data_IF_640996047767
#
_entry.id   IF_640996047767
#
_cell.length_a   1.000
_cell.length_b   1.000
_cell.length_c   1.000
_cell.angle_alpha   90.00
_cell.angle_beta   90.00
_cell.angle_gamma   90.00
#
_symmetry.space_group_name_H-M   'P 1'
#
loop_
_entity.id
_entity.type
_entity.pdbx_description
1 polymer ?
#
# COMPACT_ATOMS: atom_id res chain seq x y z
N UNK A 1 39.07 -27.30 -41.70
CA UNK A 1 38.03 -27.06 -40.63
C UNK A 1 37.85 -25.64 -40.06
N UNK A 2 38.64 -25.22 -39.83
CA UNK A 2 39.46 -24.22 -38.84
C UNK A 2 39.01 -22.85 -39.82
N UNK A 3 39.18 -22.85 -40.66
CA UNK A 3 39.42 -21.78 -42.15
C UNK A 3 37.53 -21.53 -42.12
N UNK A 4 36.54 -22.54 -42.64
CA UNK A 4 35.71 -22.33 -42.53
C UNK A 4 34.83 -21.79 -41.76
N UNK A 5 35.11 -22.25 -40.30
CA UNK A 5 34.54 -21.60 -39.24
C UNK A 5 34.77 -20.13 -39.22
N UNK A 6 36.27 -20.09 -39.25
CA UNK A 6 36.44 -18.32 -39.26
C UNK A 6 35.42 -17.20 -40.02
N UNK A 7 35.77 -18.21 -41.61
CA UNK A 7 34.65 -17.57 -42.56
C UNK A 7 33.09 -17.29 -42.22
N UNK A 8 32.65 -18.30 -41.34
CA UNK A 8 31.42 -18.18 -40.81
C UNK A 8 31.18 -17.07 -39.61
N UNK A 9 32.29 -16.56 -39.00
CA UNK A 9 32.53 -16.27 -37.68
C UNK A 9 32.78 -14.57 -38.53
N UNK A 10 33.34 -14.64 -39.64
CA UNK A 10 33.66 -13.34 -40.08
C UNK A 10 32.05 -12.55 -40.71
N UNK A 11 31.76 -13.55 -41.52
CA UNK A 11 30.55 -13.20 -42.54
C UNK A 11 29.13 -12.76 -40.91
N UNK A 12 29.28 -13.84 -39.94
CA UNK A 12 28.35 -13.63 -39.20
C UNK A 12 28.63 -12.36 -38.54
N UNK A 13 29.73 -11.79 -38.24
CA UNK A 13 29.89 -10.23 -37.99
C UNK A 13 29.59 -9.09 -38.66
N UNK A 14 29.74 -9.35 -39.94
CA UNK A 14 29.80 -8.41 -40.85
C UNK A 14 28.27 -7.91 -41.17
N UNK A 15 27.46 -9.27 -41.50
CA UNK A 15 25.97 -9.35 -41.65
C UNK A 15 25.18 -8.68 -39.89
N UNK A 16 26.39 -8.91 -38.88
CA UNK A 16 25.97 -8.09 -37.61
C UNK A 16 25.92 -6.75 -37.67
N UNK A 17 27.22 -6.00 -38.48
CA UNK A 17 27.43 -4.73 -38.53
C UNK A 17 26.20 -3.84 -39.58
N UNK A 18 26.26 -4.29 -40.42
CA UNK A 18 25.46 -4.24 -41.45
C UNK A 18 24.29 -3.76 -41.03
N UNK A 19 23.18 -4.97 -40.24
CA UNK A 19 22.23 -4.89 -39.62
C UNK A 19 21.98 -4.05 -38.43
N UNK A 20 23.39 -3.67 -37.72
CA UNK A 20 23.42 -2.10 -36.83
C UNK A 20 23.37 -1.19 -37.39
N UNK A 21 23.81 -0.88 -38.18
CA UNK A 21 24.25 0.63 -39.38
C UNK A 21 23.23 0.64 -39.60
N UNK A 22 22.37 -0.34 -40.47
CA UNK A 22 20.76 -0.42 -40.67
C UNK A 22 19.79 0.36 -39.57
N UNK A 23 19.62 -0.28 -38.15
CA UNK A 23 19.19 0.38 -37.71
C UNK A 23 19.56 1.32 -37.50
N UNK A 24 20.33 1.96 -36.32
CA UNK A 24 21.21 3.51 -36.31
C UNK A 24 20.78 4.26 -37.72
N UNK A 25 20.60 4.05 -38.84
CA UNK A 25 20.00 4.77 -40.21
C UNK A 25 18.60 4.85 -40.04
N UNK A 26 18.12 4.01 -39.66
CA UNK A 26 16.34 3.93 -39.38
C UNK A 26 16.07 4.78 -38.33
N UNK A 27 16.88 4.64 -37.16
CA UNK A 27 16.35 5.85 -35.88
C UNK A 27 16.84 7.03 -36.06
N UNK A 28 17.89 7.37 -36.90
CA UNK A 28 18.45 8.35 -37.05
C UNK A 28 16.91 9.20 -37.90
N UNK A 29 17.06 8.21 -39.15
CA UNK A 29 15.62 9.03 -39.90
C UNK A 29 14.69 9.23 -39.63
N UNK A 30 14.15 8.15 -38.20
CA UNK A 30 13.10 8.53 -37.27
C UNK A 30 13.17 9.76 -36.87
N UNK A 31 13.91 9.83 -36.05
CA UNK A 31 14.69 11.38 -35.20
C UNK A 31 14.36 12.60 -35.74
N UNK A 32 14.98 12.46 -37.35
CA UNK A 32 14.84 13.54 -38.38
C UNK A 32 13.03 13.85 -38.54
N UNK A 33 12.69 13.10 -38.86
CA UNK A 33 11.44 13.36 -39.57
C UNK A 33 10.48 13.65 -38.28
N UNK A 34 10.52 13.28 -36.52
CA UNK A 34 10.36 13.52 -35.94
C UNK A 34 10.44 15.45 -35.30
N UNK A 35 11.38 15.26 -35.73
CA UNK A 35 11.80 16.86 -35.06
C UNK A 35 11.73 17.85 -36.21
N UNK A 36 11.24 17.22 -37.35
CA UNK A 36 10.72 18.37 -38.78
C UNK A 36 9.78 19.36 -38.45
N UNK A 37 9.04 19.07 -37.27
CA UNK A 37 7.69 19.97 -37.46
C UNK A 37 6.81 20.59 -38.45
N UNK A 38 6.10 21.30 -38.43
CA UNK A 38 5.51 21.45 -39.27
C UNK A 38 6.09 23.22 -39.69
N UNK A 39 6.70 23.61 -41.59
CA UNK A 39 7.35 24.24 -41.43
C UNK A 39 6.62 25.86 -41.25
N UNK A 40 5.23 25.16 -41.29
CA UNK A 40 4.10 26.51 -41.10
C UNK A 40 3.56 26.63 -39.93
N UNK A 41 3.79 27.98 -39.25
CA UNK A 41 3.26 27.54 -37.42
C UNK A 41 1.98 28.15 -37.50
N UNK A 42 1.19 28.38 -38.57
CA UNK A 42 -0.57 28.23 -38.24
C UNK A 42 -0.66 26.94 -38.86
N UNK A 43 -0.06 25.78 -39.13
CA UNK A 43 -0.67 24.39 -38.57
C UNK A 43 0.01 23.56 -37.15
N UNK A 44 0.51 24.46 -36.35
CA UNK A 44 1.20 24.00 -34.76
C UNK A 44 0.02 23.50 -34.02
N UNK A 45 -1.28 24.34 -34.18
CA UNK A 45 -2.43 24.64 -33.60
C UNK A 45 -3.45 24.04 -34.43
N UNK A 46 -3.31 23.84 -35.62
CA UNK A 46 -4.63 23.19 -36.34
C UNK A 46 -5.41 22.38 -35.47
N UNK A 47 -6.53 22.51 -35.48
CA UNK A 47 -7.51 21.30 -35.48
C UNK A 47 -7.40 19.87 -36.28
N UNK A 48 -7.54 19.05 -35.07
CA UNK A 48 -7.68 17.46 -35.75
C UNK A 48 -8.61 17.79 -37.08
N UNK A 49 -8.39 17.38 -38.08
CA UNK A 49 -9.50 17.11 -38.93
C UNK A 49 -9.71 15.62 -39.22
N UNK A 50 -9.07 14.85 -39.33
CA UNK A 50 -8.95 13.30 -39.43
C UNK A 50 -9.04 12.65 -37.80
N UNK A 51 -9.72 12.00 -37.57
CA UNK A 51 -9.98 11.72 -36.52
C UNK A 51 -9.82 10.01 -36.18
N UNK A 52 -9.17 9.27 -37.47
CA UNK A 52 -9.03 8.08 -37.98
C UNK A 52 -7.68 7.56 -36.82
N UNK A 53 -8.25 6.03 -36.32
CA UNK A 53 -7.38 5.87 -35.39
C UNK A 53 -5.98 5.75 -35.07
N UNK A 54 -5.06 6.15 -34.61
CA UNK A 54 -3.83 5.90 -34.52
C UNK A 54 -2.72 4.46 -34.63
N UNK A 55 -1.83 4.18 -34.45
CA UNK A 55 -1.31 3.46 -34.12
C UNK A 55 -0.66 3.37 -32.73
N UNK A 56 -0.73 4.42 -31.88
CA UNK A 56 -1.09 4.82 -30.14
C UNK A 56 -1.64 3.22 -29.41
N UNK A 57 -1.84 3.66 -28.15
CA UNK A 57 -2.49 2.58 -27.02
C UNK A 57 -2.89 3.69 -26.11
N UNK A 58 -4.46 3.57 -25.24
CA UNK A 58 -4.64 3.90 -24.74
C UNK A 58 -4.68 3.03 -23.15
N UNK A 59 -4.46 3.48 -22.03
CA UNK A 59 -4.90 2.63 -21.20
C UNK A 59 -6.54 2.22 -20.15
N UNK A 60 -7.09 1.34 -20.40
CA UNK A 60 -8.29 0.74 -20.18
C UNK A 60 -7.96 0.40 -18.40
N UNK A 61 -8.37 1.04 -17.47
CA UNK A 61 -8.10 0.88 -16.24
C UNK A 61 -9.07 0.56 -15.41
N UNK A 62 -9.01 -0.80 -14.42
CA UNK A 62 -9.98 -0.55 -12.62
C UNK A 62 -8.83 0.16 -11.68
N UNK A 63 -9.87 0.40 -11.02
CA UNK A 63 -9.31 1.38 -9.99
C UNK A 63 -9.54 0.20 -8.75
N UNK A 64 -8.73 0.76 -7.60
CA UNK A 64 -8.99 -0.51 -6.72
C UNK A 64 -8.92 0.69 -5.46
N UNK A 65 -9.36 0.52 -4.07
CA UNK A 65 -9.12 1.27 -3.02
C UNK A 65 -9.23 0.55 -2.20
N UNK A 66 -8.78 0.80 -0.89
CA UNK A 66 -8.94 0.78 0.47
C UNK A 66 -10.22 1.54 1.47
N UNK A 67 -11.47 0.71 1.09
CA UNK A 67 -12.98 0.88 1.71
C UNK A 67 -12.75 1.02 2.94
N UNK A 68 -12.35 2.12 3.73
CA UNK A 68 -11.90 2.34 5.32
C UNK A 68 -13.03 2.75 6.11
N UNK A 69 -14.19 3.26 5.90
CA UNK A 69 -15.55 3.61 6.32
C UNK A 69 -16.24 2.11 6.28
N UNK A 70 -15.91 1.50 4.97
CA UNK A 70 -16.57 0.12 4.81
C UNK A 70 -18.08 0.50 4.35
N UNK A 71 -18.26 1.35 3.74
CA UNK A 71 -19.56 1.67 3.03
C UNK A 71 -19.56 1.25 1.64
N UNK A 72 -18.23 0.78 1.06
CA UNK A 72 -18.16 0.33 -0.61
C UNK A 72 -17.71 1.34 -1.77
N UNK A 73 -18.36 2.55 -1.53
CA UNK A 73 -18.00 3.82 -2.15
C UNK A 73 -17.22 4.46 -2.17
N UNK A 74 -16.48 4.67 -2.96
CA UNK A 74 -15.29 5.57 -3.17
C UNK A 74 -15.45 6.82 -2.42
N UNK A 75 -14.74 7.27 -1.46
CA UNK A 75 -15.24 8.91 -0.81
C UNK A 75 -14.15 9.26 -0.29
N UNK A 76 -13.98 10.31 0.28
CA UNK A 76 -12.70 11.23 1.00
C UNK A 76 -12.00 10.21 2.52
N UNK A 77 -12.18 9.86 3.06
CA UNK A 77 -11.78 8.25 3.73
C UNK A 77 -11.42 7.73 2.83
N UNK A 78 -11.50 7.46 1.79
CA UNK A 78 -11.20 5.90 1.20
C UNK A 78 -9.45 6.39 0.81
N UNK A 79 -8.71 5.20 0.51
CA UNK A 79 -6.98 5.33 -0.15
C UNK A 79 -6.73 4.31 -1.67
N UNK A 80 -6.42 4.94 -2.66
CA UNK A 80 -5.87 4.32 -3.48
C UNK A 80 -5.55 2.67 -3.47
N UNK A 81 -5.52 1.86 -3.56
CA UNK A 81 -4.28 0.35 -3.40
C UNK A 81 -2.96 0.49 -4.46
N UNK A 82 -2.19 -0.02 -3.86
CA UNK A 82 -1.11 -0.67 -5.01
C UNK A 82 -0.92 -1.87 -4.67
N UNK A 83 -0.47 -2.72 -5.81
CA UNK A 83 -0.12 -4.36 -5.57
C UNK A 83 -1.13 -5.29 -5.79
N UNK A 84 -2.78 -4.60 -6.04
CA UNK A 84 -3.70 -5.49 -6.10
C UNK A 84 -3.63 -5.71 -7.56
N UNK A 85 -3.87 -7.34 -7.53
CA UNK A 85 -4.05 -7.93 -9.16
C UNK A 85 -5.45 -7.92 -9.53
N UNK A 86 -5.47 -7.26 -10.61
CA UNK A 86 -6.80 -7.35 -11.80
C UNK A 86 -6.40 -8.06 -13.11
N UNK A 87 -7.40 -8.86 -13.09
CA UNK A 87 -6.98 -10.26 -14.46
C UNK A 87 -8.24 -9.54 -15.35
N UNK A 88 -8.00 -9.54 -16.78
CA UNK A 88 -9.12 -9.20 -17.45
C UNK A 88 -9.04 -10.54 -18.38
N UNK A 89 -10.42 -10.94 -18.97
CA UNK A 89 -10.96 -12.17 -19.51
C UNK A 89 -11.58 -11.70 -20.71
N UNK A 90 -11.81 -12.71 -21.89
CA UNK A 90 -13.12 -12.28 -22.80
C UNK A 90 -14.29 -12.75 -23.02
N UNK A 91 -15.06 -12.21 -23.16
CA UNK A 91 -16.51 -12.93 -23.64
C UNK A 91 -17.06 -14.46 -23.46
N UNK A 92 -15.43 -15.30 -23.79
CA UNK A 92 -15.70 -16.57 -23.44
C UNK A 92 -15.33 -17.24 -21.88
N UNK A 93 -14.46 -16.10 -21.00
CA UNK A 93 -14.13 -16.75 -19.98
C UNK A 93 -12.78 -16.79 -20.72
N UNK A 94 -11.85 -16.42 -21.20
CA UNK A 94 -10.47 -16.56 -21.50
C UNK A 94 -9.71 -16.01 -21.25
N UNK A 95 -8.59 -16.48 -20.25
CA UNK A 95 -7.85 -15.08 -19.53
C UNK A 95 -7.23 -14.58 -20.37
N UNK A 96 -6.38 -13.21 -20.99
CA UNK A 96 -5.98 -12.58 -21.45
C UNK A 96 -5.25 -11.93 -20.66
N UNK A 97 -5.18 -11.17 -19.92
CA UNK A 97 -3.69 -10.50 -18.93
C UNK A 97 -4.33 -10.22 -17.85
N UNK A 98 -3.19 -10.21 -16.28
CA UNK A 98 -3.04 -10.13 -15.78
C UNK A 98 -2.23 -8.10 -15.33
N UNK A 99 -2.81 -7.47 -14.19
CA UNK A 99 -2.00 -6.00 -14.25
C UNK A 99 -2.17 -6.03 -12.63
N UNK A 100 -1.43 -5.37 -11.94
CA UNK A 100 -1.27 -4.77 -10.47
C UNK A 100 -1.51 -3.29 -10.79
N UNK A 101 -2.16 -2.93 -9.28
CA UNK A 101 -2.68 -1.65 -9.31
C UNK A 101 -1.49 -1.28 -8.91
N UNK A 102 -1.38 0.14 -9.18
CA UNK A 102 -0.05 1.21 -9.27
C UNK A 102 0.03 2.03 -7.66
N UNK A 103 0.41 2.58 -7.22
CA UNK A 103 0.72 3.48 -6.23
C UNK A 103 -0.57 4.66 -6.40
N UNK A 104 -1.05 4.71 -7.23
CA UNK A 104 -2.24 5.41 -7.65
C UNK A 104 -3.85 4.70 -7.84
N UNK A 105 -3.84 3.24 -7.28
CA UNK A 105 -5.04 2.67 -8.07
C UNK A 105 -5.27 1.80 -9.04
N UNK A 106 -4.62 2.11 -10.23
CA UNK A 106 -4.53 2.07 -11.39
C UNK A 106 -4.14 0.69 -11.87
N UNK A 107 -4.58 -0.57 -12.12
CA UNK A 107 -4.10 -1.58 -12.95
C UNK A 107 -4.77 -1.21 -14.47
N UNK A 108 -3.70 -1.05 -15.66
CA UNK A 108 -3.89 -0.46 -16.47
C UNK A 108 -3.76 -2.00 -17.57
N UNK A 109 -4.86 -1.93 -18.74
CA UNK A 109 -4.85 -3.00 -19.85
C UNK A 109 -4.51 -1.82 -21.20
N UNK A 110 -3.66 -1.84 -21.85
CA UNK A 110 -3.40 -1.37 -22.88
C UNK A 110 -4.58 -1.90 -24.39
N UNK A 111 -5.47 -0.82 -24.82
CA UNK A 111 -6.27 -0.57 -25.53
C UNK A 111 -6.16 -0.10 -26.85
N UNK A 112 -5.88 -0.99 -28.07
CA UNK A 112 -5.60 -0.31 -29.49
C UNK A 112 -6.14 -1.28 -30.63
N UNK A 113 -7.16 -0.84 -31.63
CA UNK A 113 -7.53 -1.89 -32.20
C UNK A 113 -6.67 -2.03 -33.19
N UNK A 114 -5.47 -1.10 -33.98
CA UNK A 114 -4.53 -1.21 -34.58
C UNK A 114 -3.03 -1.76 -33.93
N UNK A 115 -2.71 -2.02 -33.10
CA UNK A 115 -1.44 -2.22 -31.85
C UNK A 115 -1.44 -3.37 -31.47
N UNK A 116 -0.81 -4.51 -32.11
CA UNK A 116 -0.73 -6.31 -31.86
C UNK A 116 -0.36 -6.40 -30.55
N UNK A 117 0.56 -5.65 -29.68
CA UNK A 117 0.64 -5.54 -28.73
C UNK A 117 -0.30 -5.01 -27.53
N UNK A 118 -1.33 -4.39 -27.72
CA UNK A 118 -2.68 -4.47 -26.86
C UNK A 118 -3.29 -5.49 -26.64
N UNK A 119 -3.60 -5.53 -25.21
CA UNK A 119 -4.55 -6.82 -24.89
C UNK A 119 -6.04 -6.50 -25.12
N UNK A 120 -6.57 -5.55 -25.00
CA UNK A 120 -7.61 -5.41 -25.62
C UNK A 120 -7.21 -4.44 -27.35
N UNK A 121 -7.95 -5.21 -28.27
CA UNK A 121 -7.77 -5.18 -30.02
C UNK A 121 -9.20 -4.96 -30.34
N UNK A 122 -10.31 -5.78 -29.80
CA UNK A 122 -11.58 -6.08 -30.46
C UNK A 122 -12.37 -5.01 -29.68
N UNK A 123 -13.65 -4.94 -30.38
CA UNK A 123 -15.27 -4.56 -29.65
C UNK A 123 -15.23 -6.07 -28.69
N UNK A 124 -16.27 -6.06 -27.86
CA UNK A 124 -16.85 -7.13 -27.28
C UNK A 124 -17.15 -6.97 -25.75
N UNK A 125 -17.43 -8.00 -25.33
CA UNK A 125 -17.51 -8.07 -23.63
C UNK A 125 -16.34 -8.32 -23.22
N UNK A 126 -15.78 -7.72 -21.93
CA UNK A 126 -14.90 -8.00 -21.60
C UNK A 126 -15.22 -8.18 -19.65
N UNK A 127 -14.29 -8.73 -18.90
CA UNK A 127 -14.54 -9.20 -17.51
C UNK A 127 -13.17 -8.82 -16.95
N UNK A 128 -13.52 -7.93 -16.12
CA UNK A 128 -12.58 -7.03 -14.61
C UNK A 128 -12.50 -8.06 -14.24
N UNK A 129 -11.63 -8.85 -13.42
CA UNK A 129 -11.58 -9.50 -11.86
C UNK A 129 -10.62 -9.38 -10.99
N UNK A 130 -10.93 -8.38 -9.76
CA UNK A 130 -10.31 -8.36 -8.62
C UNK A 130 -9.72 -9.45 -8.24
N UNK A 131 -8.32 -9.74 -7.19
CA UNK A 131 -7.74 -10.29 -6.89
C UNK A 131 -8.27 -9.73 -5.31
N UNK A 132 -9.09 -10.83 -4.33
CA UNK A 132 -9.64 -10.28 -2.93
C UNK A 132 -7.94 -10.77 -2.23
N UNK A 133 -7.71 -10.26 -1.45
CA UNK A 133 -6.63 -10.61 -0.82
C UNK A 133 -6.98 -11.49 0.17
N UNK A 134 -6.44 -12.87 0.87
CA UNK A 134 -6.88 -13.67 1.67
C UNK A 134 -7.20 -12.91 3.07
N UNK A 135 -8.40 -13.00 3.46
CA UNK A 135 -8.90 -12.46 4.85
C UNK A 135 -9.38 -11.53 4.64
N UNK A 136 -9.34 -10.50 3.59
CA UNK A 136 -9.91 -9.43 3.22
C UNK A 136 -11.39 -9.63 2.51
N UNK A 137 -12.71 -8.70 2.28
CA UNK A 137 -13.66 -8.94 1.81
C UNK A 137 -13.83 -7.50 0.70
N UNK A 138 -14.08 -8.01 -0.46
CA UNK A 138 -14.97 -6.80 -1.73
C UNK A 138 -15.99 -6.24 -0.77
N UNK A 139 -15.72 -5.00 0.14
CA UNK A 139 -16.99 -4.46 0.34
C UNK A 139 -17.85 -3.48 -1.03
N UNK A 140 -17.34 -3.59 -2.10
CA UNK A 140 -18.28 -2.71 -3.03
C UNK A 140 -19.15 -3.90 -3.83
N UNK A 141 -18.85 -5.24 -3.74
CA UNK A 141 -19.56 -6.31 -4.24
C UNK A 141 -19.74 -6.37 -5.52
N UNK A 142 -18.42 -5.76 -6.03
CA UNK A 142 -18.24 -5.96 -7.64
C UNK A 142 -16.83 -6.16 -8.39
N UNK A 143 -16.05 -7.11 -6.92
CA UNK A 143 -14.77 -7.57 -7.68
C UNK A 143 -14.72 -8.11 -9.00
N UNK A 144 -15.56 -8.94 -9.48
CA UNK A 144 -16.11 -9.10 -10.86
C UNK A 144 -17.02 -8.56 -11.53
N UNK A 145 -17.12 -7.51 -12.64
CA UNK A 145 -17.49 -6.69 -13.36
C UNK A 145 -17.22 -6.97 -14.94
N UNK A 146 -18.90 -7.54 -16.11
CA UNK A 146 -18.39 -6.97 -17.17
C UNK A 146 -18.20 -5.68 -17.46
N UNK A 147 -17.38 -5.51 -18.73
CA UNK A 147 -18.10 -3.70 -19.21
C UNK A 147 -17.76 -4.13 -20.82
N UNK A 148 -18.70 -3.93 -21.55
CA UNK A 148 -18.86 -3.82 -22.94
C UNK A 148 -17.85 -2.76 -23.64
N UNK A 149 -17.09 -2.97 -24.55
CA UNK A 149 -16.38 -2.32 -25.86
C UNK A 149 -17.02 -2.20 -26.83
N UNK A 150 -16.80 -1.31 -28.11
CA UNK A 150 -17.13 -0.80 -29.10
C UNK A 150 -16.07 -0.62 -29.41
N UNK A 151 -16.78 -0.74 -30.95
CA UNK A 151 -15.70 0.14 -31.95
C UNK A 151 -15.99 1.71 -32.02
N UNK A 152 -14.97 2.13 -31.94
CA UNK A 152 -14.84 3.89 -32.05
C UNK A 152 -14.01 4.51 -33.51
N UNK A 153 -14.30 4.16 -34.64
CA UNK A 153 -13.34 4.38 -35.55
C UNK A 153 -12.88 5.89 -35.66
N UNK A 154 -13.60 7.00 -34.94
CA UNK A 154 -13.37 8.47 -34.79
C UNK A 154 -12.57 8.44 -33.29
N UNK A 155 -12.49 7.31 -32.72
CA UNK A 155 -11.30 7.58 -31.54
C UNK A 155 -9.48 7.28 -31.48
N UNK A 156 -9.15 7.97 -30.79
CA UNK A 156 -7.70 7.77 -30.78
C UNK A 156 -7.08 6.28 -30.95
N UNK A 157 -8.05 5.57 -30.22
CA UNK A 157 -7.59 3.59 -30.28
C UNK A 157 -8.43 2.85 -31.32
N UNK A 158 -9.30 3.57 -32.00
CA UNK A 158 -10.48 2.74 -32.68
C UNK A 158 -11.39 1.75 -31.62
N UNK A 159 -11.36 2.17 -30.77
CA UNK A 159 -11.95 1.81 -29.52
C UNK A 159 -12.55 2.31 -28.19
N UNK A 160 -13.67 2.18 -27.58
CA UNK A 160 -14.07 2.67 -26.44
C UNK A 160 -14.99 2.06 -25.48
N UNK A 161 -14.95 2.32 -24.40
CA UNK A 161 -15.82 1.17 -23.31
C UNK A 161 -17.17 2.26 -23.25
N UNK A 162 -18.37 1.33 -22.98
CA UNK A 162 -19.53 1.99 -22.31
C UNK A 162 -19.13 2.88 -20.96
N UNK A 163 -18.27 2.71 -20.09
CA UNK A 163 -17.97 3.08 -19.30
C UNK A 163 -16.84 2.88 -18.77
N UNK A 164 -15.64 3.21 -18.11
CA UNK A 164 -14.50 2.18 -17.05
C UNK A 164 -15.42 1.35 -16.54
N UNK A 165 -14.79 0.43 -15.56
CA UNK A 165 -15.07 -0.72 -14.68
C UNK A 165 -15.29 0.55 -13.31
N UNK A 166 -16.58 0.03 -12.48
CA UNK A 166 -16.52 1.06 -11.24
C UNK A 166 -15.26 0.52 -10.69
N UNK A 167 -15.16 1.68 -9.55
CA UNK A 167 -14.33 1.50 -8.43
C UNK A 167 -14.87 -0.06 -7.69
N UNK A 168 -13.43 -0.65 -7.50
CA UNK A 168 -13.33 -1.77 -6.46
C UNK A 168 -13.03 -1.96 -5.57
N UNK A 169 -14.16 -1.68 -3.96
CA UNK A 169 -13.77 -1.48 -3.04
C UNK A 169 -13.21 -2.77 -1.59
N UNK A 170 -12.19 -2.37 -0.92
CA UNK A 170 -11.51 -3.64 -0.25
C UNK A 170 -11.18 -3.13 1.17
N UNK A 171 -11.79 -4.06 2.38
CA UNK A 171 -11.67 -3.84 3.31
C UNK A 171 -10.59 -5.18 3.60
N UNK A 172 -9.95 -4.87 4.68
CA UNK A 172 -9.23 -6.34 5.51
C UNK A 172 -10.09 -7.25 6.67
N UNK A 173 -10.04 -7.82 6.88
CA UNK A 173 -10.38 -8.26 7.73
C UNK A 173 -9.91 -7.96 8.99
N UNK A 174 -10.54 -7.76 9.90
CA UNK A 174 -10.32 -7.19 11.35
C UNK A 174 -10.40 -8.10 12.38
N UNK A 175 -9.13 -8.29 12.91
CA UNK A 175 -9.11 -9.41 14.26
C UNK A 175 -8.05 -8.40 15.03
N UNK A 176 -8.01 -8.95 16.56
CA UNK A 176 -7.41 -8.39 17.41
C UNK A 176 -6.62 -9.29 18.27
N UNK A 177 -5.43 -9.34 18.33
CA UNK A 177 -4.37 -9.98 19.10
C UNK A 177 -3.88 -9.30 20.00
N UNK A 178 -2.99 -9.92 20.84
CA UNK A 178 -2.37 -9.94 21.60
C UNK A 178 -2.13 -10.94 22.98
N UNK A 179 -1.22 -10.52 24.34
CA UNK A 179 -0.81 -11.53 25.16
C UNK A 179 -1.51 -10.86 26.61
N UNK A 180 -1.83 -11.79 27.88
CA UNK A 180 -1.60 -11.16 28.85
C UNK A 180 -0.13 -11.94 29.60
N UNK A 181 0.13 -11.16 30.79
CA UNK A 181 1.21 -11.09 31.52
C UNK A 181 1.23 -12.59 32.22
N UNK A 182 2.11 -12.95 32.81
CA UNK A 182 1.93 -14.43 33.97
C UNK A 182 1.26 -13.73 34.90
N UNK A 183 0.42 -14.51 35.86
CA UNK A 183 -0.62 -14.46 36.86
C UNK A 183 -1.82 -13.30 36.65
N UNK A 184 -1.69 -12.86 36.08
CA UNK A 184 -2.64 -11.76 35.39
C UNK A 184 -3.89 -12.03 34.12
N UNK A 185 -4.97 -12.29 34.68
CA UNK A 185 -5.72 -12.30 33.31
C UNK A 185 -6.94 -11.44 33.26
N UNK A 186 -7.65 -11.20 32.17
CA UNK A 186 -8.53 -9.99 32.15
C UNK A 186 -9.39 -10.41 31.97
N UNK A 187 -10.53 -10.07 31.27
CA UNK A 187 -12.01 -10.17 30.67
C UNK A 187 -11.64 -8.80 29.57
N UNK A 188 -11.84 -9.29 28.27
CA UNK A 188 -11.88 -8.33 26.99
C UNK A 188 -13.19 -8.18 26.51
N UNK A 189 -13.55 -6.72 26.44
CA UNK A 189 -15.27 -6.72 26.01
C UNK A 189 -14.94 -6.01 24.77
N UNK A 190 -15.85 -6.67 23.52
CA UNK A 190 -15.68 -5.90 22.43
C UNK A 190 -16.85 -4.95 22.37
N UNK A 191 -17.09 -3.77 21.71
CA UNK A 191 -18.07 -3.05 21.81
C UNK A 191 -18.51 -2.51 20.27
N UNK A 192 -19.82 -2.10 19.97
CA UNK A 192 -20.18 -1.75 18.98
C UNK A 192 -21.55 -0.53 19.32
N UNK A 193 -20.95 1.09 18.49
CA UNK A 193 -21.75 2.03 19.11
C UNK A 193 -22.64 2.07 20.96
N UNK A 194 -21.58 1.62 21.98
CA UNK A 194 -22.03 2.05 23.28
C UNK A 194 -22.06 0.54 23.61
N UNK A 195 -22.51 -0.32 22.73
CA UNK A 195 -23.24 -1.65 23.28
C UNK A 195 -21.98 -3.06 23.42
N UNK A 196 -22.02 -3.53 24.16
CA UNK A 196 -21.39 -4.95 24.65
C UNK A 196 -21.68 -5.74 22.98
N UNK A 197 -21.22 -5.91 22.57
CA UNK A 197 -20.93 -7.28 21.18
C UNK A 197 -20.44 -8.26 21.66
N UNK A 198 -19.73 -8.91 22.30
CA UNK A 198 -18.79 -9.99 22.95
C UNK A 198 -18.05 -9.78 24.16
N UNK A 199 -18.00 -10.93 25.26
CA UNK A 199 -17.00 -10.67 26.28
C UNK A 199 -16.79 -11.67 25.86
N UNK A 200 -15.08 -11.95 26.45
CA UNK A 200 -14.23 -13.12 26.09
C UNK A 200 -12.99 -12.92 27.69
N UNK A 201 -13.06 -14.11 28.03
CA UNK A 201 -11.72 -14.15 29.25
C UNK A 201 -10.61 -14.73 28.56
N UNK A 202 -10.04 -13.57 28.92
CA UNK A 202 -8.41 -13.48 28.59
C UNK A 202 -7.33 -14.78 29.80
N UNK A 203 -7.16 -15.97 29.59
CA UNK A 203 -6.85 -16.52 30.94
C UNK A 203 -5.00 -16.14 30.94
N UNK A 204 -4.21 -16.32 31.76
CA UNK A 204 -3.18 -15.31 32.39
C UNK A 204 -2.26 -16.60 31.61
N UNK A 205 -0.82 -15.97 31.07
CA UNK A 205 -0.22 -16.25 30.09
C UNK A 205 -0.16 -16.86 29.31
N UNK A 206 -1.60 -16.01 28.15
CA UNK A 206 -2.09 -16.55 27.17
C UNK A 206 -2.29 -15.63 26.26
N UNK A 207 -1.74 -16.43 24.94
CA UNK A 207 -1.52 -14.79 23.38
C UNK A 207 -3.22 -15.44 22.80
N UNK A 208 -4.00 -14.18 22.33
CA UNK A 208 -5.39 -14.53 21.96
C UNK A 208 -5.09 -14.00 20.56
N UNK A 209 -6.09 -14.46 19.61
CA UNK A 209 -6.31 -13.77 18.39
C UNK A 209 -7.92 -14.45 18.04
N UNK A 210 -8.54 -13.56 17.65
CA UNK A 210 -10.30 -13.20 17.10
C UNK A 210 -10.22 -12.48 15.96
N UNK A 211 -11.23 -13.06 15.15
CA UNK A 211 -11.71 -11.91 14.33
C UNK A 211 -12.45 -10.92 14.94
N UNK A 212 -12.99 -10.02 14.83
CA UNK A 212 -13.88 -8.69 14.79
C UNK A 212 -14.88 -8.57 14.15
N UNK A 213 -16.34 -8.13 14.64
CA UNK A 213 -17.55 -8.25 13.86
C UNK A 213 -16.92 -6.29 13.12
N UNK A 214 -17.71 -6.30 11.80
CA UNK A 214 -17.94 -5.08 11.21
C UNK A 214 -18.43 -4.03 11.85
N UNK A 215 -19.44 -3.99 12.29
CA UNK A 215 -20.04 -3.08 13.81
C UNK A 215 -18.98 -3.09 14.96
N UNK A 216 -17.96 -3.52 15.26
CA UNK A 216 -17.17 -3.11 16.65
C UNK A 216 -16.31 -2.14 16.00
N UNK A 217 -16.76 -1.00 17.34
CA UNK A 217 -16.02 -0.14 17.07
C UNK A 217 -15.13 0.86 18.82
N UNK A 218 -15.18 -0.35 19.06
CA UNK A 218 -14.20 -0.11 20.53
C UNK A 218 -13.83 -0.97 20.62
N UNK A 219 -12.23 -1.73 21.49
CA UNK A 219 -12.22 -2.69 22.83
C UNK A 219 -12.01 -1.99 24.25
N UNK A 220 -12.29 -2.75 24.84
CA UNK A 220 -12.52 -2.61 26.68
C UNK A 220 -12.22 -3.90 27.27
N UNK A 221 -10.46 -3.45 27.66
CA UNK A 221 -10.21 -4.64 28.40
C UNK A 221 -10.02 -3.91 30.05
N UNK A 222 -10.79 -4.87 30.87
CA UNK A 222 -10.36 -4.87 32.43
C UNK A 222 -10.22 -5.96 33.23
N UNK A 223 -9.71 -5.50 34.17
CA UNK A 223 -9.26 -6.46 35.63
C UNK A 223 -7.63 -6.56 35.79
N UNK A 224 -7.20 -6.78 37.05
CA UNK A 224 -5.25 -7.38 37.06
C UNK A 224 -4.98 -6.12 36.43
N UNK A 225 -5.68 -4.92 36.80
CA UNK A 225 -4.59 -3.75 36.45
C UNK A 225 -4.18 -3.74 35.49
N UNK A 226 -4.84 -4.58 34.20
CA UNK A 226 -4.84 -4.55 32.70
C UNK A 226 -5.45 -3.57 31.93
N UNK A 227 -6.12 -2.45 32.71
CA UNK A 227 -7.45 -2.16 32.26
C UNK A 227 -6.89 -0.92 31.03
N UNK A 228 -7.77 -0.82 30.33
CA UNK A 228 -7.67 0.28 28.89
C UNK A 228 -8.96 -0.22 27.62
N UNK A 229 -8.91 1.10 27.42
CA UNK A 229 -9.90 1.21 26.61
C UNK A 229 -9.68 2.12 24.69
N UNK A 230 -9.57 1.15 23.69
CA UNK A 230 -9.03 1.55 22.32
C UNK A 230 -10.39 1.65 21.35
N UNK A 231 -10.29 2.90 20.59
CA UNK A 231 -11.24 3.06 19.73
C UNK A 231 -10.67 2.54 18.41
N UNK A 232 -11.27 1.30 17.89
CA UNK A 232 -10.75 0.59 16.71
C UNK A 232 -10.88 0.84 14.94
N UNK A 233 -9.77 1.24 14.52
CA UNK A 233 -9.82 1.53 13.39
C UNK A 233 -10.28 0.71 12.21
N UNK A 234 -10.28 1.04 10.90
CA UNK A 234 -10.74 0.16 9.75
C UNK A 234 -9.49 -1.27 9.80
N UNK A 235 -8.24 -0.97 10.65
CA UNK A 235 -7.64 -2.38 10.45
C UNK A 235 -7.49 -3.42 11.16
N UNK A 236 -6.44 -4.44 11.49
CA UNK A 236 -5.86 -5.32 12.34
C UNK A 236 -5.11 -4.66 13.71
N UNK A 237 -6.10 -5.07 14.56
CA UNK A 237 -5.17 -4.17 16.30
C UNK A 237 -4.53 -5.67 16.70
N UNK A 238 -3.08 -4.56 17.07
CA UNK A 238 -2.43 -5.97 18.03
C UNK A 238 -2.11 -5.15 19.62
N UNK A 239 -2.66 -5.95 20.58
CA UNK A 239 -1.88 -4.79 21.66
C UNK A 239 -0.42 -5.49 22.27
N UNK A 240 0.26 -6.35 21.64
CA UNK A 240 1.38 -6.76 22.35
C UNK A 240 0.81 -7.28 23.24
N UNK A 241 1.95 -7.63 24.16
CA UNK A 241 1.69 -8.04 25.46
C UNK A 241 1.52 -7.36 26.55
N UNK A 242 0.11 -7.42 26.87
CA UNK A 242 -0.48 -6.60 27.87
C UNK A 242 0.54 -6.01 29.28
N UNK A 243 0.83 -5.31 29.79
CA UNK A 243 0.79 -4.77 30.80
C UNK A 243 0.27 -4.19 31.91
N UNK A 244 0.44 -4.03 32.90
CA UNK A 244 -0.30 -3.37 34.28
C UNK A 244 -0.03 -1.78 33.96
N UNK A 245 -0.86 -1.08 34.54
CA UNK A 245 -1.50 0.65 33.92
C UNK A 245 -1.17 0.96 32.07
N UNK A 246 -1.98 1.48 31.90
CA UNK A 246 -1.87 2.36 30.25
C UNK A 246 -2.16 3.50 31.45
N UNK A 247 -1.95 4.74 29.70
CA UNK A 247 -2.26 6.09 30.31
C UNK A 247 -3.27 6.13 29.98
N UNK A 248 -3.65 7.59 30.95
CA UNK A 248 -4.77 7.75 32.20
C UNK A 248 -5.99 7.80 30.46
N UNK A 249 -6.88 7.09 30.78
CA UNK A 249 -8.23 7.30 29.27
C UNK A 249 -8.53 8.66 28.92
N UNK A 250 -8.50 9.84 29.70
CA UNK A 250 -8.42 11.06 29.92
C UNK A 250 -7.26 12.30 29.52
N UNK A 251 -6.30 11.30 29.02
CA UNK A 251 -4.78 11.63 29.11
C UNK A 251 -4.91 12.18 27.51
N UNK A 252 -4.20 13.85 27.27
CA UNK A 252 -3.94 14.08 25.85
C UNK A 252 -3.48 13.50 25.12
N UNK A 253 -4.09 12.81 23.80
CA UNK A 253 -2.93 11.86 23.19
C UNK A 253 -2.66 12.92 21.74
N UNK A 254 -1.11 12.88 21.82
CA UNK A 254 -0.89 13.41 20.39
C UNK A 254 -0.43 12.56 18.93
N UNK A 255 -0.71 13.05 17.68
CA UNK A 255 -0.67 12.40 16.78
C UNK A 255 0.28 12.99 15.78
N UNK A 256 1.43 11.87 15.58
CA UNK A 256 2.06 12.18 14.63
C UNK A 256 1.91 11.54 13.01
N UNK A 257 1.60 12.15 12.34
CA UNK A 257 1.62 11.54 10.97
C UNK A 257 2.76 12.18 9.59
N UNK A 258 3.72 13.01 10.19
CA UNK A 258 5.08 13.28 9.36
C UNK A 258 4.91 13.80 8.23
N UNK A 259 3.29 14.50 7.53
CA UNK A 259 3.40 15.60 6.80
C UNK A 259 4.27 17.42 6.97
N UNK A 260 4.06 17.33 8.52
CA UNK A 260 5.03 18.26 8.54
C UNK A 260 6.07 18.21 8.22
N UNK A 261 7.28 17.61 7.63
CA UNK A 261 8.60 17.16 7.73
C UNK A 261 9.04 17.98 6.64
N UNK A 262 8.62 17.65 5.43
CA UNK A 262 8.83 18.04 4.09
C UNK A 262 7.84 17.90 3.05
N UNK A 263 8.22 19.16 2.08
CA UNK A 263 6.63 19.50 1.59
C UNK A 263 6.93 18.40 0.10
N UNK A 264 8.03 17.90 -0.22
CA UNK A 264 8.27 17.07 -1.37
C UNK A 264 9.41 16.28 -1.87
N UNK A 265 9.58 15.91 -0.80
CA UNK A 265 10.87 14.74 -0.74
C UNK A 265 11.33 14.05 0.66
N UNK A 266 12.17 13.56 0.32
CA UNK A 266 12.80 12.28 1.16
C UNK A 266 13.50 13.22 2.48
N UNK A 267 13.72 13.25 3.71
CA UNK A 267 13.85 13.74 4.69
C UNK A 267 14.19 13.18 5.75
N UNK A 268 14.95 12.72 6.74
CA UNK A 268 15.57 11.82 7.78
C UNK A 268 14.89 13.36 8.70
N UNK A 269 13.86 12.39 9.64
CA UNK A 269 12.76 12.79 11.07
C UNK A 269 14.02 13.70 11.78
N UNK A 270 14.01 15.00 12.31
CA UNK A 270 14.95 15.81 12.92
C UNK A 270 14.86 15.35 14.42
N UNK A 271 15.54 15.26 14.97
CA UNK A 271 15.64 15.12 16.22
C UNK A 271 15.03 16.78 17.27
N UNK A 272 13.50 16.68 18.09
CA UNK A 272 13.22 17.53 18.36
C UNK A 272 11.94 17.85 17.61
N UNK A 273 11.96 17.31 16.66
CA UNK A 273 10.20 17.03 16.25
C UNK A 273 9.24 16.15 16.60
N UNK A 274 8.00 16.77 17.10
CA UNK A 274 7.24 15.86 18.04
C UNK A 274 8.07 16.19 19.50
N UNK A 275 8.83 16.54 19.82
CA UNK A 275 9.05 16.84 20.86
C UNK A 275 10.15 15.28 21.26
N UNK A 276 10.87 14.36 20.46
CA UNK A 276 11.45 13.87 20.73
C UNK A 276 12.48 13.87 19.43
N UNK A 277 13.55 13.04 20.56
CA UNK A 277 14.80 12.30 19.60
C UNK A 277 14.85 11.42 18.47
N UNK A 278 15.22 11.19 17.38
CA UNK A 278 15.02 10.39 16.15
C UNK A 278 15.85 9.74 15.60
N UNK A 279 16.28 8.62 15.54
CA UNK A 279 16.97 7.83 15.11
C UNK A 279 16.82 7.30 14.02
N UNK A 280 17.36 6.67 12.22
CA UNK A 280 17.41 5.87 11.15
C UNK A 280 15.69 6.20 10.92
N UNK A 281 14.71 7.13 11.15
CA UNK A 281 13.13 7.10 10.34
C UNK A 281 13.39 8.73 9.51
N UNK A 282 13.28 8.39 9.06
CA UNK A 282 12.94 8.94 7.09
C UNK A 282 11.74 9.27 7.02
N UNK A 283 11.06 10.80 6.59
CA UNK A 283 9.47 11.21 5.98
C UNK A 283 9.38 11.08 5.09
N UNK A 284 8.77 10.73 4.37
CA UNK A 284 8.46 11.38 3.02
C UNK A 284 6.94 10.86 2.49
N UNK A 285 6.65 11.50 0.56
CA UNK A 285 5.21 11.05 0.58
C UNK A 285 5.14 9.91 0.41
N UNK A 286 4.13 9.00 0.39
CA UNK A 286 3.48 7.90 0.48
C UNK A 286 4.00 7.48 -1.11
N UNK A 287 3.67 7.88 -2.34
CA UNK A 287 3.87 7.93 -3.81
C UNK A 287 5.51 8.08 -3.79
N UNK A 288 6.36 8.75 -3.37
CA UNK A 288 7.70 9.08 -4.16
C UNK A 288 8.23 8.00 -4.38
N UNK A 289 8.34 6.98 -3.82
CA UNK A 289 9.11 5.34 -4.10
C UNK A 289 8.32 4.60 -5.09
N UNK A 290 8.61 4.31 -6.65
CA UNK A 290 7.88 3.74 -7.16
C UNK A 290 7.81 1.96 -7.12
N UNK A 291 6.64 1.44 -7.21
CA UNK A 291 6.48 0.11 -6.85
C UNK A 291 6.94 -0.13 -5.22
N UNK A 292 6.21 0.72 -4.34
CA UNK A 292 6.79 0.68 -2.93
C UNK A 292 5.37 0.55 -2.59
N UNK A 293 4.31 -0.81 -2.42
CA UNK A 293 3.18 -1.13 -1.99
C UNK A 293 2.99 -0.72 -0.42
N UNK A 294 3.59 -0.63 0.28
CA UNK A 294 3.83 -0.88 1.96
C UNK A 294 3.36 0.67 2.55
N UNK A 295 4.03 1.66 1.45
CA UNK A 295 4.22 2.96 1.36
C UNK A 295 3.22 3.66 1.06
N UNK A 296 2.25 3.28 0.23
CA UNK A 296 1.19 3.53 -0.50
C UNK A 296 -0.41 3.23 0.56
N UNK A 297 -0.34 2.18 1.11
CA UNK A 297 -1.37 0.97 1.62
C UNK A 297 -1.16 1.60 3.24
N UNK A 298 0.32 1.48 3.89
CA UNK A 298 0.21 1.84 5.15
C UNK A 298 0.01 3.09 5.32
N UNK A 299 0.01 4.12 4.54
CA UNK A 299 -0.25 5.81 4.80
C UNK A 299 -1.95 5.94 4.95
N UNK A 300 -1.79 5.98 6.26
CA UNK A 300 -3.71 6.10 6.76
C UNK A 300 -4.32 7.71 7.06
N UNK A 301 -3.38 8.63 6.92
CA UNK A 301 -3.53 10.43 7.32
C UNK A 301 -2.35 10.95 6.17
N UNK A 302 -2.91 12.42 5.74
CA UNK A 302 -2.40 13.03 5.37
C UNK A 302 -1.99 12.70 4.10
N UNK A 303 -0.72 12.61 3.49
CA UNK A 303 0.09 11.99 2.28
C UNK A 303 1.54 11.48 2.80
N UNK A 304 2.11 12.07 4.14
CA UNK A 304 3.05 11.62 4.29
C UNK A 304 3.14 10.08 5.23
N UNK A 305 4.48 9.82 5.43
CA UNK A 305 4.95 8.33 6.24
C UNK A 305 6.49 8.29 6.62
N UNK A 306 6.94 7.67 7.46
CA UNK A 306 8.19 7.79 8.10
C UNK A 306 7.96 5.78 7.50
N UNK A 307 9.59 5.86 8.00
CA UNK A 307 10.00 4.56 7.55
C UNK A 307 11.21 4.20 7.84
N UNK A 308 11.49 3.48 8.22
CA UNK A 308 13.09 2.30 8.69
C UNK A 308 13.95 2.55 7.56
N UNK A 309 15.09 3.37 7.42
CA UNK A 309 15.95 3.44 6.29
C UNK A 309 16.91 1.90 6.54
N UNK A 310 16.95 1.74 5.39
CA UNK A 310 18.13 0.42 5.14
C UNK A 310 17.86 -1.21 5.74
N UNK A 311 16.56 -1.05 6.17
CA UNK A 311 16.57 -2.26 7.20
C UNK A 311 16.48 -2.53 8.47
N UNK A 312 17.75 -1.29 8.70
CA UNK A 312 18.26 -1.36 9.83
C UNK A 312 17.26 -0.97 11.12
N UNK A 313 17.48 -1.08 12.60
CA UNK A 313 16.43 -0.56 12.93
C UNK A 313 16.41 0.91 13.55
N UNK A 314 15.35 1.49 13.50
CA UNK A 314 14.95 2.88 13.71
C UNK A 314 14.60 3.14 15.20
N UNK A 315 14.94 3.99 16.10
CA UNK A 315 14.43 4.46 17.32
C UNK A 315 13.97 6.00 17.42
N UNK A 316 12.78 5.83 18.55
CA UNK A 316 12.56 7.22 18.75
C UNK A 316 12.68 7.09 20.58
N UNK A 317 12.50 8.77 21.06
CA UNK A 317 13.16 8.56 22.60
C UNK A 317 13.33 9.93 22.83
N UNK A 318 13.07 9.87 24.52
CA UNK A 318 13.51 11.60 24.84
C UNK A 318 13.81 10.65 26.52
N UNK A 319 14.18 12.22 27.25
CA UNK A 319 15.25 11.12 28.59
C UNK A 319 14.07 11.56 29.41
N UNK A 320 12.95 12.63 29.45
CA UNK A 320 11.53 12.83 30.03
C UNK A 320 10.81 11.18 30.14
N UNK A 321 10.01 10.78 30.93
CA UNK A 321 9.19 9.59 30.27
C UNK A 321 8.06 10.17 29.97
N UNK A 322 7.46 9.33 29.08
CA UNK A 322 6.10 9.54 28.00
C UNK A 322 5.34 8.36 28.00
N UNK A 323 3.93 8.14 27.64
CA UNK A 323 3.04 7.45 27.35
C UNK A 323 3.28 6.60 26.00
N UNK A 324 3.33 5.38 25.30
CA UNK A 324 3.49 4.84 23.72
C UNK A 324 2.30 4.25 24.00
N UNK A 325 1.05 5.07 22.74
CA UNK A 325 -0.22 4.67 22.97
C UNK A 325 0.13 3.72 22.21
N UNK A 326 0.30 4.02 20.44
CA UNK A 326 -0.27 2.94 19.47
C UNK A 326 0.69 3.81 18.74
N UNK A 327 0.47 2.89 17.25
CA UNK A 327 1.34 3.59 15.77
C UNK A 327 0.34 2.44 14.72
N UNK A 328 0.28 2.95 13.67
CA UNK A 328 -0.03 1.95 12.51
C UNK A 328 1.59 1.75 11.64
N UNK A 329 1.84 0.35 11.76
CA UNK A 329 2.93 -0.66 11.23
C UNK A 329 3.00 -1.61 9.87
N UNK A 330 3.03 -1.12 9.04
CA UNK A 330 3.08 -1.79 7.49
C UNK A 330 4.79 -2.13 6.79
N UNK A 331 4.42 -3.36 6.25
CA UNK A 331 5.54 -3.66 5.62
C UNK A 331 5.89 -2.98 3.82
N UNK A 332 6.94 -3.13 4.14
CA UNK A 332 7.20 -1.74 3.17
C UNK A 332 7.03 -2.16 1.87
N UNK A 333 7.38 -3.17 1.22
CA UNK A 333 7.35 -4.09 0.57
C UNK A 333 6.30 -4.79 -0.01
N UNK A 334 5.50 -5.28 -1.35
CA UNK A 334 5.02 -6.54 -1.02
C UNK A 334 5.90 -7.58 -0.94
N UNK A 335 7.20 -7.64 -1.21
CA UNK A 335 7.52 -8.79 -1.73
C UNK A 335 8.20 -8.85 -0.50
N UNK A 336 8.42 -8.31 0.87
CA UNK A 336 8.45 -8.42 1.94
C UNK A 336 6.80 -8.50 3.42
N UNK A 337 5.46 -9.23 2.67
CA UNK A 337 4.69 -9.62 2.87
C UNK A 337 4.73 -10.63 4.21
N UNK A 338 4.32 -10.51 5.40
CA UNK A 338 4.44 -11.38 6.52
C UNK A 338 5.98 -11.18 7.40
N UNK A 339 6.14 -10.44 6.77
CA UNK A 339 7.88 -9.73 7.56
C UNK A 339 6.98 -9.26 9.35
N UNK A 340 8.11 -9.37 10.24
CA UNK A 340 7.57 -9.57 11.91
C UNK A 340 8.48 -8.27 12.35
N UNK A 341 8.15 -6.82 12.63
CA UNK A 341 8.16 -6.35 13.03
C UNK A 341 8.91 -6.50 14.88
N UNK A 342 9.97 -5.90 14.95
CA UNK A 342 10.28 -6.08 16.30
C UNK A 342 9.96 -4.77 17.48
N UNK A 343 9.52 -4.88 18.51
CA UNK A 343 9.20 -3.50 18.61
C UNK A 343 9.66 -4.02 20.48
N UNK A 344 10.47 -3.30 20.85
CA UNK A 344 11.42 -2.97 22.47
C UNK A 344 11.30 -1.36 22.47
N UNK A 345 10.61 -1.09 23.67
CA UNK A 345 10.35 -0.36 24.91
C UNK A 345 10.86 -0.09 26.12
N UNK A 346 11.96 0.74 26.44
CA UNK A 346 12.61 1.14 27.47
C UNK A 346 11.90 2.33 28.45
N UNK A 347 12.36 2.02 30.15
CA UNK A 347 11.64 3.26 30.87
C UNK A 347 13.37 3.14 31.31
N UNK A 348 14.21 4.26 30.89
CA UNK A 348 15.80 4.54 31.41
C UNK A 348 16.32 2.96 30.95
N UNK A 349 17.28 2.42 31.37
CA UNK A 349 18.37 1.29 31.07
C UNK A 349 17.40 -0.06 31.03
N UNK A 350 15.90 -0.13 31.75
CA UNK A 350 15.44 -1.45 31.89
C UNK A 350 14.15 -1.21 30.67
N UNK A 351 14.13 -2.27 30.04
CA UNK A 351 13.32 -3.33 28.83
C UNK A 351 12.17 -3.88 29.44
N UNK A 352 11.18 -3.10 29.08
CA UNK A 352 9.58 -2.78 29.60
C UNK A 352 8.46 -3.86 28.61
N UNK A 353 8.95 -3.83 27.15
CA UNK A 353 8.34 -4.39 26.47
C UNK A 353 9.13 -4.47 25.43
N UNK A 354 8.39 -6.02 24.89
CA UNK A 354 9.53 -6.78 23.44
C UNK A 354 8.23 -7.43 22.72
N UNK A 355 7.75 -6.70 21.73
CA UNK A 355 6.60 -7.25 20.86
C UNK A 355 7.36 -7.83 19.58
N UNK A 356 6.70 -8.94 19.37
CA UNK A 356 6.48 -9.11 17.83
C UNK A 356 5.36 -9.57 17.05
N UNK A 357 5.34 -8.35 15.96
CA UNK A 357 4.09 -7.59 15.02
C UNK A 357 4.54 -8.13 13.45
N UNK A 358 3.17 -9.10 13.66
CA UNK A 358 3.37 -10.08 11.81
C UNK A 358 2.72 -8.31 10.83
N UNK A 359 3.73 -8.20 9.92
CA UNK A 359 2.97 -6.89 8.85
C UNK A 359 3.00 -7.52 7.83
N UNK A 360 1.73 -6.73 6.77
CA UNK A 360 1.34 -6.51 5.81
C UNK A 360 1.68 -5.33 4.89
N UNK A 361 2.24 -5.70 3.40
CA UNK A 361 2.37 -4.36 3.10
C UNK A 361 1.30 -3.81 2.13
N UNK A 362 -0.06 -4.81 2.29
CA UNK A 362 -1.73 -4.78 1.47
C UNK A 362 -2.12 -3.74 2.89
N UNK A 363 -2.27 -4.01 4.11
CA UNK A 363 -2.66 -3.06 5.01
C UNK A 363 -1.60 -2.81 6.63
N UNK A 364 -2.13 -1.88 7.14
CA UNK A 364 -1.48 -1.64 8.48
C UNK A 364 -2.13 -2.54 9.32
N UNK A 365 -1.06 -2.60 10.21
CA UNK A 365 -1.59 -3.07 11.83
C UNK A 365 -1.48 -2.29 12.58
N UNK A 366 -2.79 -1.93 13.51
CA UNK A 366 -2.50 -1.00 14.65
C UNK A 366 -1.99 -1.77 15.83
N UNK A 367 -0.48 -1.16 16.03
CA UNK A 367 -0.21 -1.78 17.21
C UNK A 367 -0.12 -1.05 18.26
N UNK A 368 -0.98 -1.44 19.09
CA UNK A 368 -1.36 -0.60 20.61
C UNK A 368 -0.94 -1.09 21.62
N UNK A 369 -0.04 -0.99 22.33
CA UNK A 369 0.75 -1.53 23.60
C UNK A 369 0.49 -0.61 24.70
N UNK A 370 -0.07 0.53 24.42
CA UNK A 370 -0.98 1.64 25.55
C UNK A 370 -0.04 1.64 26.32
N UNK A 371 1.77 1.99 26.17
CA UNK A 371 2.35 1.51 27.82
C UNK A 371 2.11 3.13 28.37
N UNK A 372 2.45 2.76 29.95
CA UNK A 372 2.00 3.82 30.67
C UNK A 372 3.36 5.35 30.43
N UNK A 373 4.34 4.53 30.38
CA UNK A 373 5.58 5.06 30.45
C UNK A 373 7.10 4.55 29.78
N UNK A 374 7.46 5.36 28.98
CA UNK A 374 8.56 4.89 28.33
C UNK A 374 9.63 5.75 28.36
N UNK A 375 11.17 5.60 27.75
CA UNK A 375 11.95 7.18 27.28
C UNK A 375 12.20 7.00 25.77
N UNK A 376 12.55 5.45 25.87
CA UNK A 376 12.33 4.96 24.44
C UNK A 376 11.73 3.80 23.70
N UNK A 377 12.09 3.94 22.14
CA UNK A 377 11.21 2.64 21.55
C UNK A 377 12.04 2.46 20.35
N UNK A 378 12.54 1.36 20.14
CA UNK A 378 13.01 0.71 18.88
C UNK A 378 12.56 -0.19 18.07
N UNK A 379 12.56 -0.01 16.72
CA UNK A 379 11.48 -0.45 16.05
C UNK A 379 12.72 -1.53 14.49
N UNK A 380 12.91 -2.55 14.84
CA UNK A 380 13.54 -3.22 13.58
C UNK A 380 12.53 -4.63 13.19
N UNK A 381 12.92 -5.04 11.91
CA UNK A 381 12.32 -6.25 11.70
C UNK A 381 13.10 -7.62 11.96
N UNK A 382 12.42 -8.62 11.89
CA UNK A 382 13.66 -10.00 11.84
C UNK A 382 14.43 -10.06 10.70
N UNK A 383 13.80 -9.72 9.27
CA UNK A 383 14.99 -10.34 8.05
C UNK A 383 15.09 -8.82 8.13
N UNK A 384 15.59 -8.14 8.19
CA UNK A 384 16.44 -6.68 7.80
C UNK A 384 15.42 -6.12 6.67
N UNK A 385 14.12 -6.16 6.74
CA UNK A 385 12.75 -5.42 5.20
C UNK A 385 12.64 -3.80 6.47
N UNK A 386 12.45 -3.04 5.28
CA UNK A 386 11.84 -1.68 5.71
C UNK A 386 10.69 -1.69 6.26
N UNK A 387 10.61 -1.18 7.31
CA UNK A 387 8.65 -0.82 8.24
C UNK A 387 8.19 0.51 7.24
N UNK A 388 7.03 0.57 7.31
CA UNK A 388 6.58 2.16 7.32
C UNK A 388 5.96 2.14 8.49
N UNK A 389 5.65 3.26 9.14
CA UNK A 389 4.90 3.90 10.41
C UNK A 389 4.18 5.01 9.84
N UNK A 390 2.75 5.06 10.43
CA UNK A 390 2.11 6.30 10.07
C UNK A 390 1.34 6.76 11.70
N UNK A 391 0.56 7.94 11.84
CA UNK A 391 -0.05 7.82 12.77
C UNK A 391 0.62 7.42 14.39
N UNK A 392 1.67 7.88 14.48
CA UNK A 392 2.48 7.70 15.90
C UNK A 392 1.84 8.64 16.95
N UNK A 393 1.31 8.21 18.03
CA UNK A 393 0.30 8.37 19.26
C UNK A 393 1.09 8.64 20.07
N UNK A 394 0.91 9.15 20.86
CA UNK A 394 1.87 9.54 22.57
C UNK A 394 0.99 10.09 23.32
N UNK A 395 1.26 10.02 24.75
CA UNK A 395 1.21 11.06 25.71
C UNK A 395 2.43 11.75 26.33
N UNK A 396 2.56 13.07 25.88
CA UNK A 396 3.71 13.61 25.98
C UNK A 396 3.65 14.69 27.49
#
# INVERSE_FOLDING_TARGET
>A
MADTILVVLVSAFVLAGAGGLIAVALRRRRKRRRARGNPDPAGDYAPRANWAPTSGKLNFSSFVYMDVDGDGVYGGADRPMAGIVVRLHDERGTFLAAARSNGAGFANFAMSAKRRSAVIQRPGLYRFSVSVPPGWRASSANADQPVRLMEAPGSMVGLAGEGLPKPVGLAPGRTVSGGTPAGSGATLSVMGKGQLLESRALSADAAFRFPLDVDADEIVVTGSGLDRRLKLSAYPVDFGRLSPGAPAPEARLTTTGFDDITPRGLYKVPSGHAGLDWRNLNAMSRDHTPNSEGYVNGNVSGAYIAYTSSGHPGEFGRAAPFGFHSVMLTAAWLTSEGEVALVESWLGGELVASDEVVLSALAPVHYAPMLKAVTRVRLSTKHHWQMVLDDLVLVL
#
